data_IF_465539937235
#
_entry.id   IF_465539937235
#
_cell.length_a   1.000
_cell.length_b   1.000
_cell.length_c   1.000
_cell.angle_alpha   90.00
_cell.angle_beta   90.00
_cell.angle_gamma   90.00
#
_symmetry.space_group_name_H-M   'P 1'
#
loop_
_entity.id
_entity.type
_entity.pdbx_description
1 polymer ?
#
# COMPACT_ATOMS: atom_id res chain seq x y z
N UNK A 1 6.57 13.67 18.74
CA UNK A 1 4.98 14.20 18.64
C UNK A 1 5.38 14.15 16.66
N UNK A 2 4.53 13.68 16.00
CA UNK A 2 4.19 13.50 14.62
C UNK A 2 3.86 14.16 14.21
N UNK A 3 4.29 15.30 13.03
CA UNK A 3 3.99 16.74 12.68
C UNK A 3 4.10 16.44 10.72
N UNK A 4 4.89 15.70 10.71
CA UNK A 4 4.81 14.88 8.82
C UNK A 4 4.45 14.03 8.47
N UNK A 5 2.96 13.48 7.90
CA UNK A 5 2.98 12.65 7.42
C UNK A 5 2.68 11.85 5.74
N UNK A 6 3.10 11.22 5.74
CA UNK A 6 2.84 10.04 4.15
C UNK A 6 1.66 9.26 4.11
N UNK A 7 0.71 9.65 2.97
CA UNK A 7 -0.57 8.67 3.10
C UNK A 7 0.06 8.09 2.16
N UNK A 8 0.52 6.78 1.92
CA UNK A 8 -0.05 5.84 0.60
C UNK A 8 -1.16 5.90 0.39
N UNK A 9 -1.94 5.80 -1.23
CA UNK A 9 -2.75 5.36 -1.22
C UNK A 9 -2.71 4.16 -2.21
N UNK A 10 -3.88 3.40 -2.23
CA UNK A 10 -4.14 2.31 -3.17
C UNK A 10 -5.78 2.16 -3.46
N UNK A 11 -6.24 1.31 -4.58
CA UNK A 11 -7.55 1.70 -4.77
C UNK A 11 -8.26 0.49 -4.70
N UNK A 12 -7.89 -0.65 -4.73
CA UNK A 12 -8.30 -1.94 -4.79
C UNK A 12 -9.10 -2.22 -2.97
N UNK A 13 -8.33 -1.46 -2.06
CA UNK A 13 -8.86 -2.21 -0.81
C UNK A 13 -10.25 -1.15 -0.28
N UNK A 14 -10.36 -0.10 -1.08
CA UNK A 14 -11.80 1.67 -0.94
C UNK A 14 -12.85 0.55 -1.16
N UNK A 15 -13.60 1.10 0.18
CA UNK A 15 -15.21 0.64 0.18
C UNK A 15 -15.84 0.94 -0.90
N UNK A 16 -16.60 -0.07 -1.73
CA UNK A 16 -17.25 -0.13 -2.81
C UNK A 16 -16.68 -0.10 -4.42
N UNK A 17 -15.17 -0.55 -3.97
CA UNK A 17 -14.08 -0.90 -5.23
C UNK A 17 -14.26 -2.48 -5.04
N UNK A 18 -14.56 -2.89 -6.43
CA UNK A 18 -15.01 -4.86 -6.13
C UNK A 18 -14.91 -5.21 -7.32
N UNK A 19 -14.16 -4.23 -8.45
CA UNK A 19 -13.88 -5.06 -9.94
C UNK A 19 -12.94 -4.61 -10.73
N UNK A 20 -12.13 -5.24 -10.61
CA UNK A 20 -10.73 -4.80 -11.65
C UNK A 20 -11.46 -3.93 -12.56
N UNK A 21 -11.99 -4.89 -14.09
CA UNK A 21 -12.05 -4.50 -15.09
C UNK A 21 -13.18 -2.99 -15.07
N UNK A 22 -13.86 -3.03 -14.31
CA UNK A 22 -14.88 -1.70 -14.12
C UNK A 22 -14.48 -0.57 -13.14
N UNK A 23 -13.33 -1.06 -12.16
CA UNK A 23 -12.97 0.00 -11.36
C UNK A 23 -11.56 0.67 -11.14
N UNK A 24 -10.99 -0.41 -11.12
CA UNK A 24 -9.37 -0.54 -10.91
C UNK A 24 -8.54 -0.14 -12.11
N UNK A 25 -8.71 -1.02 -13.08
CA UNK A 25 -8.27 -0.21 -14.38
C UNK A 25 -8.57 0.88 -15.28
N UNK A 26 -7.93 1.96 -15.56
CA UNK A 26 -7.70 2.93 -16.21
C UNK A 26 -8.52 3.10 -17.13
N UNK A 27 -9.18 2.44 -17.68
CA UNK A 27 -10.15 2.05 -18.68
C UNK A 27 -11.62 1.44 -18.44
N UNK A 28 -11.56 1.05 -17.05
CA UNK A 28 -12.90 0.49 -16.70
C UNK A 28 -13.83 1.99 -16.66
N UNK A 29 -14.93 1.47 -16.56
CA UNK A 29 -15.99 2.34 -17.01
C UNK A 29 -16.83 3.30 -15.53
N UNK A 30 -16.03 2.96 -14.51
CA UNK A 30 -16.53 3.45 -13.22
C UNK A 30 -15.16 3.81 -12.85
N UNK A 31 -14.12 4.02 -13.24
CA UNK A 31 -12.81 4.36 -12.73
C UNK A 31 -12.65 5.86 -12.15
N UNK A 32 -13.44 6.67 -12.66
CA UNK A 32 -13.28 7.91 -12.09
C UNK A 32 -14.19 7.65 -10.89
N UNK A 33 -15.24 7.22 -10.78
CA UNK A 33 -15.89 6.99 -9.64
C UNK A 33 -15.59 6.50 -8.72
N UNK A 34 -14.77 5.40 -8.65
CA UNK A 34 -13.35 4.50 -7.94
C UNK A 34 -12.64 5.22 -7.64
N UNK A 35 -11.90 6.14 -8.04
CA UNK A 35 -11.07 7.76 -7.88
C UNK A 35 -11.54 8.47 -6.81
N UNK A 36 -12.74 9.14 -7.14
CA UNK A 36 -13.81 9.80 -6.00
C UNK A 36 -14.16 9.00 -4.54
N UNK A 37 -14.23 7.52 -4.86
CA UNK A 37 -14.32 6.91 -3.44
C UNK A 37 -13.09 7.04 -2.54
N UNK A 38 -12.02 6.90 -3.70
CA UNK A 38 -10.33 6.94 -2.56
C UNK A 38 -10.02 8.11 -1.88
N UNK A 39 -10.41 9.02 -2.91
CA UNK A 39 -10.02 10.75 -2.19
C UNK A 39 -11.16 11.03 -1.51
N UNK A 40 -12.31 10.37 -1.31
CA UNK A 40 -12.69 10.77 -0.12
C UNK A 40 -12.43 10.05 0.86
N UNK A 41 -12.14 8.92 1.05
CA UNK A 41 -11.29 7.81 2.04
C UNK A 41 -10.06 8.51 2.32
N UNK A 42 -9.21 8.98 1.63
CA UNK A 42 -7.96 10.33 1.73
C UNK A 42 -8.33 11.29 2.62
N UNK A 43 -9.22 11.65 2.39
CA UNK A 43 -9.56 13.41 2.61
C UNK A 43 -10.20 12.94 4.10
N UNK A 44 -10.39 12.45 4.92
CA UNK A 44 -11.32 11.48 6.38
C UNK A 44 -10.03 11.10 6.76
N UNK A 45 -9.38 10.30 6.31
CA UNK A 45 -8.05 10.00 7.17
C UNK A 45 -6.67 11.49 7.35
N UNK A 46 -7.21 12.59 6.19
CA UNK A 46 -5.93 13.94 6.33
C UNK A 46 -6.79 14.95 7.45
N UNK A 47 -8.28 14.81 7.76
CA UNK A 47 -8.99 15.23 8.69
C UNK A 47 -8.52 14.56 10.11
N UNK A 48 -8.60 13.12 9.86
CA UNK A 48 -8.05 12.51 11.68
C UNK A 48 -6.88 13.18 11.64
N UNK A 49 -5.88 13.31 10.92
CA UNK A 49 -4.25 13.85 10.84
C UNK A 49 -4.29 15.19 11.48
N UNK A 50 -5.07 15.99 11.00
CA UNK A 50 -4.71 17.67 11.15
C UNK A 50 -5.31 17.39 12.90
N UNK A 51 -6.52 16.75 12.82
CA UNK A 51 -7.24 16.88 14.25
C UNK A 51 -6.08 16.03 15.22
N UNK A 52 -5.38 15.04 15.01
CA UNK A 52 -3.97 14.85 16.07
C UNK A 52 -2.99 15.67 16.36
N UNK A 53 -3.21 17.05 15.16
CA UNK A 53 -2.07 18.10 15.45
C UNK A 53 -1.25 17.70 14.33
N UNK A 54 -1.06 17.25 13.01
CA UNK A 54 -0.54 16.59 11.76
C UNK A 54 0.00 18.30 11.00
N UNK A 55 0.44 18.70 10.65
CA UNK A 55 1.23 20.10 10.07
C UNK A 55 1.20 20.16 8.41
N UNK A 56 1.74 18.75 8.53
CA UNK A 56 2.35 18.63 6.96
C UNK A 56 1.70 17.33 6.16
N UNK A 57 1.06 16.66 5.29
CA UNK A 57 0.18 15.59 5.14
C UNK A 57 0.54 15.64 3.31
N UNK A 58 1.74 14.43 2.89
CA UNK A 58 2.04 14.08 1.70
C UNK A 58 1.20 12.93 1.25
N UNK A 59 0.19 12.85 0.32
CA UNK A 59 -0.53 11.98 -0.57
C UNK A 59 0.32 11.46 -1.20
N UNK A 60 0.41 10.09 -1.29
CA UNK A 60 1.77 9.60 -2.52
C UNK A 60 0.39 8.65 -3.51
N UNK A 61 0.28 8.63 -4.83
CA UNK A 61 -1.14 8.18 -5.33
C UNK A 61 0.03 6.89 -5.67
N UNK A 62 -0.33 5.85 -5.39
CA UNK A 62 0.76 4.53 -5.45
C UNK A 62 0.08 3.69 -6.74
N UNK A 63 -1.27 3.51 -6.79
CA UNK A 63 -1.98 2.98 -7.40
C UNK A 63 -1.61 3.14 -9.20
N UNK A 64 -1.50 1.95 -9.82
CA UNK A 64 -1.00 1.77 -10.85
C UNK A 64 -1.32 3.14 -11.74
N UNK A 65 -2.17 3.23 -12.62
CA UNK A 65 -2.31 4.48 -13.30
C UNK A 65 -2.41 5.88 -12.84
N UNK A 66 -2.59 5.78 -11.45
CA UNK A 66 -3.15 6.98 -10.55
C UNK A 66 -4.61 6.89 -9.95
N UNK A 67 -5.01 7.11 -8.94
CA UNK A 67 -6.53 6.67 -8.44
C UNK A 67 -6.31 8.18 -7.49
N UNK A 68 -6.14 9.00 -7.42
CA UNK A 68 -6.50 10.41 -6.87
C UNK A 68 -7.07 11.37 -7.81
N UNK A 69 -8.35 11.66 -7.63
CA UNK A 69 -9.14 13.05 -7.57
C UNK A 69 -8.38 14.25 -7.70
N UNK A 70 -7.71 14.79 -8.34
CA UNK A 70 -6.59 16.25 -7.96
C UNK A 70 -7.75 17.18 -7.87
N UNK A 71 -9.20 17.46 -8.59
CA UNK A 71 -9.79 18.50 -7.95
C UNK A 71 -10.05 18.02 -6.83
N UNK A 72 -10.68 17.30 -6.15
CA UNK A 72 -11.19 16.62 -4.96
C UNK A 72 -10.15 16.55 -4.01
N UNK A 73 -9.30 16.30 -3.99
CA UNK A 73 -8.52 16.21 -3.04
C UNK A 73 -8.64 17.38 -1.47
N UNK A 74 -8.56 16.74 -0.25
CA UNK A 74 -8.21 17.71 0.88
C UNK A 74 -7.03 19.45 0.78
N UNK A 75 -7.26 20.47 0.72
CA UNK A 75 -6.51 21.54 0.41
C UNK A 75 -5.53 21.60 1.50
N UNK A 76 -5.52 20.88 2.38
CA UNK A 76 -4.43 21.12 3.51
C UNK A 76 -3.02 19.28 3.11
N UNK A 77 -3.37 19.15 1.83
CA UNK A 77 -3.14 17.61 1.64
C UNK A 77 -1.76 18.23 0.19
N UNK A 78 -0.52 17.53 -0.29
CA UNK A 78 0.50 17.90 -1.10
C UNK A 78 0.04 16.21 -1.69
N UNK A 79 0.31 16.63 -3.01
CA UNK A 79 -0.01 14.96 -3.95
C UNK A 79 1.45 14.93 -4.74
N UNK A 80 1.66 13.63 -4.34
CA UNK A 80 2.77 13.07 -5.20
C UNK A 80 2.50 12.31 -6.13
N UNK A 81 2.10 12.60 -7.40
CA UNK A 81 1.64 11.64 -8.46
C UNK A 81 2.27 11.70 -9.71
N UNK A 82 1.70 10.78 -11.06
CA UNK A 82 2.49 11.05 -12.30
C UNK A 82 2.74 9.56 -12.17
N UNK A 83 3.10 9.33 -13.54
CA UNK A 83 3.65 8.46 -13.94
C UNK A 83 4.59 8.11 -15.35
N UNK A 84 5.64 7.69 -15.54
CA UNK A 84 6.39 7.08 -14.53
C UNK A 84 6.78 7.48 -13.40
N UNK A 85 6.76 6.83 -12.09
CA UNK A 85 7.16 7.91 -10.81
C UNK A 85 8.68 8.04 -11.17
N UNK A 86 8.89 9.21 -10.52
CA UNK A 86 10.32 9.21 -10.34
C UNK A 86 11.74 7.91 -9.57
N UNK A 87 12.82 7.98 -9.71
CA UNK A 87 13.49 6.86 -9.54
C UNK A 87 12.76 6.58 -7.88
N UNK A 88 13.18 5.67 -7.41
CA UNK A 88 12.59 5.38 -5.90
C UNK A 88 13.44 6.01 -4.87
N UNK A 89 15.06 6.12 -5.30
CA UNK A 89 16.12 6.72 -4.67
C UNK A 89 15.66 8.40 -4.09
N UNK A 90 15.09 9.02 -5.36
CA UNK A 90 14.09 10.59 -5.09
C UNK A 90 13.14 10.53 -4.03
N UNK A 91 12.26 9.30 -4.46
CA UNK A 91 10.72 9.29 -3.59
C UNK A 91 11.33 9.23 -2.23
N UNK A 92 12.62 8.18 -1.78
CA UNK A 92 13.47 7.83 -0.44
C UNK A 92 13.96 9.29 0.24
N UNK A 93 13.89 10.24 -0.52
CA UNK A 93 14.44 11.21 0.17
C UNK A 93 13.76 12.13 0.23
N UNK A 94 12.67 12.46 -0.34
CA UNK A 94 11.33 13.14 -0.26
C UNK A 94 10.62 12.45 0.92
N UNK A 95 10.35 11.06 1.43
CA UNK A 95 9.49 11.00 2.23
C UNK A 95 10.29 10.79 3.09
N UNK A 96 11.46 10.56 3.24
CA UNK A 96 12.60 10.09 4.43
C UNK A 96 12.54 11.39 5.39
N UNK A 97 12.27 12.34 5.18
CA UNK A 97 12.08 13.52 5.90
C UNK A 97 10.38 13.58 6.61
N UNK A 98 10.17 12.85 6.53
CA UNK A 98 8.63 12.50 7.40
C UNK A 98 8.74 11.81 8.34
N UNK A 99 7.84 11.87 9.28
CA UNK A 99 8.10 11.16 10.91
C UNK A 99 7.15 9.50 11.10
N UNK A 100 6.05 9.71 9.92
CA UNK A 100 5.05 8.39 10.05
C UNK A 100 4.36 8.21 8.62
N UNK A 101 3.85 6.97 8.87
CA UNK A 101 3.23 7.03 7.31
C UNK A 101 2.14 6.49 7.48
N UNK A 102 0.96 6.19 6.55
CA UNK A 102 -0.36 5.66 6.86
C UNK A 102 -0.51 4.99 5.12
N UNK A 103 -1.55 4.09 5.57
CA UNK A 103 -2.09 3.44 3.90
C UNK A 103 -3.59 3.55 4.33
N UNK A 104 -4.19 3.54 2.84
CA UNK A 104 -6.04 4.19 2.66
C UNK A 104 -5.63 2.91 1.30
N UNK A 105 -7.04 2.08 1.62
CA UNK A 105 -7.53 1.79 0.28
C UNK A 105 -6.83 0.49 -0.16
N UNK A 106 -6.21 -0.23 0.61
CA UNK A 106 -4.80 -1.38 0.90
C UNK A 106 -5.88 -2.82 0.59
N UNK A 107 -5.11 -3.30 -0.63
CA UNK A 107 -6.00 -4.92 -0.42
C UNK A 107 -4.83 -5.54 -0.19
N UNK A 108 -5.72 -7.44 0.22
CA UNK A 108 -5.03 -8.34 0.46
C UNK A 108 -4.06 -8.62 -0.42
N UNK A 109 -2.82 -9.28 0.09
CA UNK A 109 -1.67 -10.34 -0.72
C UNK A 109 -2.27 -11.06 -1.43
N UNK A 110 -1.56 -11.63 -2.85
CA UNK A 110 -1.84 -12.34 -3.59
C UNK A 110 -1.61 -14.09 -3.14
N UNK A 111 -2.97 -14.47 -3.30
CA UNK A 111 -3.18 -16.15 -2.55
C UNK A 111 -4.34 -15.89 -1.72
N UNK A 112 -4.66 -14.60 -0.99
CA UNK A 112 -5.46 -14.54 -0.24
C UNK A 112 -6.86 -15.47 -0.36
N UNK A 113 -7.79 -15.69 0.26
CA UNK A 113 -8.65 -17.14 -0.06
C UNK A 113 -9.83 -16.03 -0.19
N UNK A 114 -10.43 -14.80 0.51
CA UNK A 114 -11.40 -14.12 0.80
C UNK A 114 -10.94 -12.67 0.41
N UNK A 115 -9.60 -12.62 0.11
CA UNK A 115 -9.19 -10.66 -0.31
C UNK A 115 -9.63 -10.66 -1.75
N UNK A 116 -10.42 -9.43 -1.19
CA UNK A 116 -11.21 -8.50 -2.81
C UNK A 116 -10.66 -7.87 -3.21
N UNK A 117 -10.11 -8.57 -4.87
CA UNK A 117 -9.09 -7.98 -5.85
C UNK A 117 -7.68 -8.17 -5.17
N UNK A 118 -7.01 -8.96 -4.25
CA UNK A 118 -6.11 -9.32 -3.96
C UNK A 118 -5.06 -9.97 -4.96
N UNK A 119 -4.23 -9.44 -4.51
CA UNK A 119 -2.81 -9.48 -6.02
C UNK A 119 -1.39 -8.73 -5.01
N UNK A 120 -0.28 -9.42 -5.52
CA UNK A 120 0.96 -8.28 -5.51
C UNK A 120 1.42 -7.67 -6.63
N UNK A 121 1.30 -6.59 -6.78
CA UNK A 121 2.06 -5.21 -7.80
C UNK A 121 1.53 -5.58 -9.24
N UNK A 122 1.11 -6.89 -9.40
CA UNK A 122 0.07 -6.72 -10.77
C UNK A 122 -0.81 -8.16 -10.93
N UNK A 123 -1.87 -7.81 -10.70
CA UNK A 123 -2.98 -8.37 -10.67
C UNK A 123 -3.06 -9.55 -11.94
N UNK A 124 -2.21 -9.03 -13.30
CA UNK A 124 -2.51 -9.80 -14.62
C UNK A 124 -1.11 -10.59 -14.57
N UNK A 125 0.42 -10.31 -14.00
CA UNK A 125 1.63 -11.36 -14.45
C UNK A 125 2.38 -11.39 -13.40
N UNK A 126 2.19 -11.14 -12.19
CA UNK A 126 2.84 -11.81 -10.82
C UNK A 126 1.04 -12.15 -10.33
N UNK A 127 2.30 -13.84 -9.83
CA UNK A 127 1.42 -15.17 -9.02
C UNK A 127 1.79 -14.78 -7.45
N UNK A 128 3.09 -14.45 -7.25
CA UNK A 128 3.64 -13.56 -5.95
C UNK A 128 4.91 -13.41 -5.26
N UNK A 129 5.08 -12.19 -4.75
CA UNK A 129 6.49 -11.88 -3.96
C UNK A 129 6.93 -13.04 -2.73
N UNK A 130 8.47 -13.56 -2.43
CA UNK A 130 8.48 -13.73 -1.31
C UNK A 130 9.69 -13.45 -0.97
N UNK A 131 10.12 -12.87 -0.11
CA UNK A 131 11.23 -12.44 0.82
C UNK A 131 11.71 -13.43 1.70
N UNK A 132 12.86 -13.72 1.53
CA UNK A 132 13.40 -14.67 2.69
C UNK A 132 12.49 -15.38 3.41
N UNK A 133 12.08 -16.18 1.73
CA UNK A 133 11.40 -17.73 2.00
C UNK A 133 9.75 -17.39 2.54
N UNK A 134 9.56 -15.97 2.65
CA UNK A 134 8.35 -15.63 3.26
C UNK A 134 7.52 -14.80 2.42
N UNK A 135 6.13 -14.98 1.79
CA UNK A 135 4.80 -14.85 1.64
C UNK A 135 4.80 -13.27 1.62
N UNK A 136 4.99 -12.11 1.05
CA UNK A 136 4.76 -10.59 1.17
C UNK A 136 3.54 -9.87 -0.10
N UNK A 137 2.81 -9.15 0.27
CA UNK A 137 2.10 -8.35 -0.23
C UNK A 137 2.64 -6.97 0.00
N UNK A 138 2.40 -5.83 -0.76
CA UNK A 138 2.80 -4.79 -0.85
C UNK A 138 2.57 -3.68 0.37
N UNK A 139 1.57 -4.12 1.44
CA UNK A 139 1.94 -3.53 2.65
C UNK A 139 3.73 -3.81 3.17
N UNK A 140 3.94 -4.98 3.07
CA UNK A 140 5.41 -5.95 3.31
C UNK A 140 6.30 -4.76 3.05
N UNK A 141 6.13 -5.16 1.88
CA UNK A 141 7.31 -4.29 0.55
C UNK A 141 7.15 -2.76 1.11
N UNK A 142 6.16 -2.02 1.04
CA UNK A 142 6.70 -0.69 1.62
C UNK A 142 6.88 -0.11 3.06
N UNK A 143 6.61 -1.11 3.69
CA UNK A 143 6.82 -1.13 5.42
C UNK A 143 8.55 -1.08 5.69
N UNK A 144 8.47 -1.82 4.63
CA UNK A 144 10.43 -2.39 4.99
C UNK A 144 11.14 -1.85 4.63
N UNK A 145 10.58 -0.67 3.07
CA UNK A 145 10.97 0.13 2.21
C UNK A 145 10.90 1.49 3.15
N UNK A 146 10.19 1.48 3.95
CA UNK A 146 10.19 2.97 4.78
C UNK A 146 10.88 2.66 6.13
N UNK A 147 10.71 1.48 6.23
CA UNK A 147 11.34 0.98 7.77
C UNK A 147 12.92 1.19 7.32
N UNK A 148 13.87 1.13 6.41
CA UNK A 148 15.15 1.58 5.97
C UNK A 148 15.31 3.22 6.39
N UNK A 149 14.08 3.67 6.08
CA UNK A 149 14.07 5.37 6.14
C UNK A 149 13.89 5.19 7.72
N UNK A 150 14.15 4.48 8.87
CA UNK A 150 13.32 4.89 10.05
C UNK A 150 12.05 5.38 9.96
N UNK A 151 11.10 5.36 8.96
CA UNK A 151 10.00 5.42 9.38
C UNK A 151 8.50 4.39 9.89
N UNK A 152 7.77 4.25 10.77
CA UNK A 152 6.75 3.79 11.17
C UNK A 152 5.60 3.54 10.37
N UNK A 153 5.41 2.32 10.24
CA UNK A 153 3.82 2.55 9.63
C UNK A 153 2.23 2.66 10.72
N UNK A 154 1.66 3.39 10.84
CA UNK A 154 1.22 3.75 11.89
C UNK A 154 -0.34 3.52 12.06
N UNK A 155 -0.81 3.19 10.64
CA UNK A 155 -2.05 3.07 10.18
C UNK A 155 -2.45 2.44 8.64
N UNK A 156 -3.45 1.62 9.04
CA UNK A 156 -3.84 1.21 7.51
C UNK A 156 -5.10 1.10 7.67
N UNK A 157 -6.27 1.42 5.88
CA UNK A 157 -7.07 0.92 5.64
C UNK A 157 -7.64 0.03 4.86
N UNK A 158 -8.06 -0.51 4.33
CA UNK A 158 -8.69 -1.38 3.35
C UNK A 158 -9.59 -2.53 3.86
N UNK A 159 -9.38 -3.37 2.72
CA UNK A 159 -9.68 -4.85 3.14
C UNK A 159 -9.52 -5.58 4.56
N UNK A 160 -10.76 -6.21 4.79
CA UNK A 160 -9.88 -7.00 6.38
C UNK A 160 -9.01 -7.95 5.97
N UNK A 161 -9.03 -8.56 5.12
CA UNK A 161 -7.72 -9.15 5.00
C UNK A 161 -6.32 -8.79 4.73
N UNK A 162 -6.15 -7.20 4.20
CA UNK A 162 -5.64 -6.68 4.01
C UNK A 162 -4.81 -6.13 5.95
N UNK A 163 -6.03 -5.70 6.38
CA UNK A 163 -5.85 -5.49 8.27
C UNK A 163 -5.14 -6.14 8.26
N UNK A 164 -5.26 -7.66 8.68
CA UNK A 164 -5.24 -8.86 9.13
C UNK A 164 -4.15 -8.92 9.15
N UNK A 165 -3.33 -8.73 7.77
CA UNK A 165 -1.92 -9.00 7.42
C UNK A 165 -1.39 -8.04 7.74
N UNK A 166 -1.15 -6.96 8.02
CA UNK A 166 -0.96 -5.39 8.45
C UNK A 166 -0.82 -5.64 10.37
N UNK A 167 -1.83 -6.09 11.13
CA UNK A 167 -1.26 -6.41 12.21
C UNK A 167 -0.26 -7.39 12.41
N UNK A 168 -0.39 -8.97 11.89
CA UNK A 168 0.81 -10.06 11.70
C UNK A 168 1.92 -9.11 11.39
N UNK A 169 1.86 -8.31 10.47
CA UNK A 169 3.28 -8.07 10.12
C UNK A 169 3.82 -6.64 10.93
N UNK A 170 2.67 -5.95 11.17
CA UNK A 170 3.50 -4.98 12.49
C UNK A 170 2.52 -4.99 13.93
N UNK A 171 3.56 -5.60 14.65
CA UNK A 171 2.61 -5.60 16.11
C UNK A 171 2.70 -3.82 16.29
N UNK A 172 1.14 -3.56 17.01
CA UNK A 172 0.77 -2.22 17.39
C UNK A 172 -0.20 -1.70 16.25
N UNK A 173 0.20 -1.69 15.35
CA UNK A 173 -0.65 -0.82 14.16
C UNK A 173 -1.96 -0.80 14.42
N UNK A 174 -2.40 0.40 13.70
CA UNK A 174 -3.77 0.74 13.94
C UNK A 174 -4.62 0.06 12.61
N UNK A 175 -6.10 -0.55 12.50
CA UNK A 175 -6.02 -0.88 11.35
C UNK A 175 -8.01 -0.43 11.09
N UNK A 176 -8.50 -0.31 9.98
CA UNK A 176 -9.66 -0.10 9.92
C UNK A 176 -10.31 -0.58 8.28
N UNK A 177 -10.59 -1.53 8.77
CA UNK A 177 -11.53 -2.66 7.59
C UNK A 177 -12.62 -2.03 7.17
N UNK A 178 -12.56 -1.20 6.25
CA UNK A 178 -13.70 -0.36 5.68
C UNK A 178 -14.68 -1.78 4.47
N UNK A 179 -13.99 -2.85 4.12
CA UNK A 179 -14.43 -3.62 3.15
C UNK A 179 -14.13 -5.31 3.54
N UNK A 180 -15.23 -5.92 3.48
CA UNK A 180 -14.39 -7.87 3.83
C UNK A 180 -15.01 -8.28 2.67
N UNK A 181 -13.82 -8.51 2.37
CA UNK A 181 -13.99 -10.09 0.75
C UNK A 181 -14.98 -11.30 1.43
N UNK A 182 -15.75 -11.36 0.44
CA UNK A 182 -15.84 -12.65 0.12
C UNK A 182 -15.34 -13.59 -0.91
N UNK A 183 -14.35 -13.32 -1.43
CA UNK A 183 -13.64 -14.02 -2.88
C UNK A 183 -13.34 -12.97 -3.44
N UNK A 184 -12.04 -12.79 -4.50
CA UNK A 184 -11.82 -12.11 -5.73
C UNK A 184 -12.57 -11.25 -5.45
N UNK A 185 -13.70 -11.34 -6.24
CA UNK A 185 -14.72 -10.29 -6.84
C UNK A 185 -15.94 -9.97 -6.66
N UNK A 186 -16.19 -10.55 -4.73
CA UNK A 186 -16.99 -10.33 -4.01
C UNK A 186 -16.69 -9.62 -2.80
N UNK A 187 -17.97 -8.54 -2.03
CA UNK A 187 -17.45 -8.38 -1.01
C UNK A 187 -18.46 -7.29 0.16
N UNK A 188 -18.47 -7.75 0.92
CA UNK A 188 -19.31 -6.18 1.91
C UNK A 188 -18.43 -5.59 1.83
N UNK A 189 -18.65 -3.69 1.84
CA UNK A 189 -18.49 -2.95 2.05
C UNK A 189 -19.59 -1.80 3.06
N UNK A 190 -18.58 -1.50 3.70
CA UNK A 190 -19.36 -0.08 4.07
C UNK A 190 -19.55 0.73 3.53
N UNK A 191 -20.72 1.53 4.29
CA UNK A 191 -21.34 3.00 3.07
C UNK A 191 -19.78 3.81 3.39
N UNK A 192 -19.76 4.46 2.25
CA UNK A 192 -19.18 5.79 2.13
C UNK A 192 -18.34 6.56 3.33
N UNK A 193 -19.52 7.20 3.83
CA UNK A 193 -20.24 7.87 5.15
C UNK A 193 -19.08 6.92 6.36
N UNK A 194 -19.71 5.88 6.14
CA UNK A 194 -19.83 5.03 7.60
C UNK A 194 -17.66 5.14 7.41
N UNK A 195 -17.40 4.12 6.51
CA UNK A 195 -15.75 4.30 6.10
C UNK A 195 -15.08 5.34 6.49
N UNK A 196 -15.37 6.46 6.20
CA UNK A 196 -14.70 7.89 6.04
C UNK A 196 -14.77 8.21 7.86
N UNK A 197 -16.09 7.83 8.95
CA UNK A 197 -16.05 7.79 10.29
C UNK A 197 -15.10 6.70 10.89
N UNK A 198 -15.06 5.93 10.21
CA UNK A 198 -14.02 4.52 10.82
C UNK A 198 -12.45 5.14 10.66
N UNK A 199 -12.34 5.54 9.40
CA UNK A 199 -10.77 5.81 8.97
C UNK A 199 -10.48 7.50 9.63
N UNK A 200 -11.31 8.09 9.97
CA UNK A 200 -11.04 9.10 10.37
C UNK A 200 -10.29 8.86 12.00
N UNK A 201 -11.31 8.24 12.66
CA UNK A 201 -11.94 7.71 13.83
C UNK A 201 -10.05 6.85 14.56
N UNK A 202 -9.69 6.22 13.65
CA UNK A 202 -8.76 4.88 13.59
C UNK A 202 -7.64 6.05 13.72
N UNK A 203 -7.20 6.82 12.30
CA UNK A 203 -6.10 7.90 12.05
C UNK A 203 -6.04 8.62 13.61
N UNK A 204 -6.79 9.20 14.38
CA UNK A 204 -7.01 10.01 15.83
C UNK A 204 -6.56 8.93 16.50
N UNK A 205 -6.70 7.68 16.68
CA UNK A 205 -6.31 6.56 17.73
C UNK A 205 -5.07 6.28 17.55
N UNK A 206 -4.36 6.21 15.96
CA UNK A 206 -3.11 5.78 15.76
C UNK A 206 -2.20 6.69 16.23
N UNK A 207 -2.65 8.09 16.27
CA UNK A 207 -1.77 9.30 16.41
C UNK A 207 -1.43 9.04 18.20
N UNK A 208 -2.80 8.85 19.28
CA UNK A 208 -2.63 8.68 20.30
C UNK A 208 -1.93 7.61 21.00
N UNK A 209 -2.09 6.57 20.18
CA UNK A 209 -1.09 5.10 20.89
C UNK A 209 0.20 5.61 20.48
N UNK A 210 0.83 6.14 19.25
CA UNK A 210 2.07 6.85 19.39
C UNK A 210 2.92 7.74 20.45
N UNK A 211 2.09 8.17 21.14
CA UNK A 211 2.65 9.16 22.35
C UNK A 211 2.79 7.89 23.58
N UNK A 212 2.36 6.82 23.63
CA UNK A 212 2.46 5.80 24.71
C UNK A 212 2.91 4.48 24.26
N UNK A 213 2.45 3.98 23.62
CA UNK A 213 3.02 2.93 22.65
C UNK A 213 3.47 3.13 21.39
N UNK A 214 4.79 3.50 20.85
CA UNK A 214 4.99 4.04 19.63
C UNK A 214 5.34 2.91 18.61
N UNK A 215 4.69 2.80 17.59
CA UNK A 215 4.70 1.21 16.45
C UNK A 215 5.98 1.60 15.95
N UNK A 216 7.48 0.63 16.48
CA UNK A 216 8.68 0.86 15.23
C UNK A 216 8.78 0.59 14.23
N UNK A 217 9.92 1.12 13.55
CA UNK A 217 9.67 0.92 12.00
C UNK A 217 9.84 -0.52 11.74
N UNK A 218 9.25 -1.25 10.91
CA UNK A 218 9.65 -2.41 10.30
C UNK A 218 10.59 -2.75 9.96
N UNK A 219 11.85 -3.73 10.24
CA UNK A 219 12.56 -4.25 9.54
C UNK A 219 12.75 -5.39 10.17
N UNK A 220 13.27 -6.46 8.80
CA UNK A 220 14.37 -7.53 8.60
C UNK A 220 15.33 -7.79 8.31
N UNK A 221 16.37 -8.79 8.94
CA UNK A 221 17.79 -8.19 8.99
C UNK A 221 18.08 -8.93 7.43
N UNK A 222 18.96 -8.50 7.03
CA UNK A 222 20.14 -8.70 5.57
C UNK A 222 20.71 -9.94 5.84
N UNK A 223 21.23 -10.78 4.85
CA UNK A 223 20.83 -10.93 3.56
C UNK A 223 19.26 -11.18 3.12
N UNK A 224 19.00 -9.84 1.72
CA UNK A 224 17.56 -10.63 1.82
C UNK A 224 17.97 -11.11 0.34
N UNK A 225 17.00 -12.42 0.31
CA UNK A 225 16.27 -13.00 -1.15
C UNK A 225 15.47 -12.63 -1.62
N UNK A 226 14.74 -12.07 -2.57
CA UNK A 226 13.31 -11.90 -3.29
C UNK A 226 13.43 -12.81 -4.63
N UNK A 227 12.35 -13.33 -3.83
CA UNK A 227 11.92 -14.46 -5.53
C UNK A 227 10.44 -14.10 -5.75
N UNK A 228 9.95 -13.42 -6.93
CA UNK A 228 9.30 -13.34 -7.97
C UNK A 228 8.50 -14.67 -8.85
N UNK A 229 7.81 -15.09 -8.65
CA UNK A 229 6.77 -16.00 -8.97
C UNK A 229 5.43 -15.06 -10.53
N UNK A 230 5.59 -15.47 -11.43
CA UNK A 230 5.37 -14.58 -12.38
C UNK A 230 4.27 -16.09 -12.96
N UNK A 231 2.87 -15.15 -13.38
CA UNK A 231 2.21 -16.33 -14.43
C UNK A 231 2.51 -16.87 -15.61
N UNK A 232 3.19 -16.36 -16.21
CA UNK A 232 3.64 -16.19 -17.84
C UNK A 232 5.63 -16.33 -17.79
N UNK A 233 5.81 -17.05 -18.54
CA UNK A 233 7.40 -17.52 -19.18
C UNK A 233 7.74 -16.24 -19.38
N UNK A 234 7.24 -15.24 -20.22
CA UNK A 234 7.73 -14.30 -20.87
C UNK A 234 7.94 -13.37 -20.01
N UNK A 235 6.87 -13.19 -18.82
CA UNK A 235 6.83 -12.33 -17.80
C UNK A 235 8.25 -12.38 -17.38
N UNK A 236 8.65 -13.25 -17.21
CA UNK A 236 10.15 -13.74 -16.27
C UNK A 236 11.34 -13.62 -17.56
N UNK A 237 11.03 -13.70 -18.21
CA UNK A 237 12.25 -13.10 -19.87
C UNK A 237 12.43 -12.14 -20.11
N UNK A 238 11.31 -11.08 -19.40
CA UNK A 238 11.65 -9.52 -19.72
C UNK A 238 12.57 -9.14 -18.53
N UNK A 239 12.66 -9.83 -17.22
CA UNK A 239 12.99 -9.38 -16.25
C UNK A 239 14.55 -9.71 -16.02
N UNK A 240 15.48 -11.25 -16.73
CA UNK A 240 16.01 -11.59 -16.98
C UNK A 240 17.54 -10.64 -17.60
N UNK A 241 16.44 -9.42 -18.20
CA UNK A 241 17.83 -8.60 -18.94
C UNK A 241 18.35 -7.79 -17.75
N UNK A 242 17.96 -7.47 -16.21
CA UNK A 242 18.55 -6.89 -15.61
C UNK A 242 19.94 -7.69 -14.82
N UNK A 243 20.82 -6.69 -14.34
CA UNK A 243 21.76 -7.28 -13.94
C UNK A 243 21.59 -7.78 -12.24
N UNK A 244 21.93 -8.91 -11.87
CA UNK A 244 21.84 -9.37 -10.38
C UNK A 244 20.15 -10.58 -10.43
N UNK A 245 19.63 -10.52 -11.38
CA UNK A 245 18.54 -11.42 -11.70
C UNK A 245 18.88 -12.83 -12.32
N UNK A 246 18.52 -13.81 -11.39
CA UNK A 246 18.48 -15.35 -11.66
C UNK A 246 17.46 -15.79 -12.00
N UNK A 247 17.60 -16.77 -12.78
CA UNK A 247 16.11 -17.61 -13.27
C UNK A 247 16.26 -18.61 -12.14
N UNK A 248 15.52 -19.38 -11.11
CA UNK A 248 15.08 -20.39 -10.77
C UNK A 248 14.06 -21.45 -11.11
N UNK A 249 13.19 -21.21 -12.39
CA UNK A 249 12.91 -22.00 -13.01
C UNK A 249 11.85 -21.45 -14.25
N UNK A 250 10.88 -21.51 -15.05
CA UNK A 250 10.22 -21.21 -16.04
C UNK A 250 9.83 -19.49 -15.63
N UNK A 251 9.29 -19.55 -14.50
CA UNK A 251 8.12 -18.21 -14.21
C UNK A 251 8.96 -17.79 -12.98
N UNK A 252 9.79 -18.29 -12.48
CA UNK A 252 10.10 -17.76 -11.10
C UNK A 252 11.68 -17.06 -11.30
N UNK A 253 12.14 -15.75 -10.84
CA UNK A 253 13.08 -15.31 -10.85
C UNK A 253 13.81 -14.85 -9.62
N UNK A 254 15.25 -14.93 -8.88
CA UNK A 254 15.82 -14.27 -7.69
C UNK A 254 16.23 -12.95 -7.84
N UNK A 255 16.88 -12.30 -6.66
CA UNK A 255 17.99 -11.21 -6.55
C UNK A 255 18.06 -11.48 -5.40
N UNK A 256 19.19 -11.14 -5.28
CA UNK A 256 19.71 -10.64 -3.63
C UNK A 256 20.67 -9.33 -3.68
N UNK A 257 20.25 -8.52 -2.38
CA UNK A 257 20.74 -8.11 -1.78
C UNK A 257 20.85 -7.65 -0.12
N UNK A 258 21.53 -6.77 0.40
CA UNK A 258 21.94 -6.29 1.58
C UNK A 258 21.03 -5.26 2.51
N UNK A 259 20.08 -4.48 1.29
CA UNK A 259 19.31 -3.69 1.08
C UNK A 259 17.64 -3.58 0.70
N UNK A 260 16.48 -3.59 1.19
CA UNK A 260 15.40 -3.65 0.11
C UNK A 260 15.23 -2.89 -0.43
N UNK A 261 15.42 -1.35 -0.39
CA UNK A 261 15.35 -0.19 -2.04
C UNK A 261 16.15 -0.94 -2.81
N UNK A 262 17.13 -1.92 -3.09
CA UNK A 262 17.80 -2.65 -3.97
C UNK A 262 17.05 -3.40 -4.70
N UNK A 263 16.15 -4.26 -4.28
CA UNK A 263 14.75 -5.05 -4.37
C UNK A 263 14.12 -5.19 -4.43
N UNK A 264 13.13 -4.07 -3.86
CA UNK A 264 11.88 -3.30 -4.09
C UNK A 264 11.71 -2.56 -5.03
N UNK A 265 10.74 -2.31 -5.84
CA UNK A 265 10.32 -1.17 -6.63
C UNK A 265 11.59 -0.84 -7.63
N UNK A 266 12.06 -2.32 -7.97
CA UNK A 266 13.50 -1.91 -8.38
C UNK A 266 13.53 -1.79 -9.76
#
# INVERSE_FOLDING_TARGET
>A
MIKRVVVLTDLEGVAGVVSFTEQAFSDGRYYDRAKRLLTGEVNAAVDGLLAGGVEEVLVMDAHGPGAISFEDLHPAAKLLHGRPFAPWSRIAGVIGIYDAVIIVGQHAMAGEVTGNLSHTQSSRTIEYYKLNDRLIGETAQFALFCGELGLPVIFLSGDADACREAEELIPGITTAAVKQGLGRGCAISLSAPEAHRLIREGVEQALERQQSEPVPPLRWDPPYTLEIQYYFLEDADVRMVQPGVERVDGRTIRMRADRIQELIYR
#
